data_IF_786023075135
#
_entry.id   IF_786023075135
#
_cell.length_a   1.000
_cell.length_b   1.000
_cell.length_c   1.000
_cell.angle_alpha   90.00
_cell.angle_beta   90.00
_cell.angle_gamma   90.00
#
_symmetry.space_group_name_H-M   'P 1'
#
loop_
_entity.id
_entity.type
_entity.pdbx_description
1 polymer ?
#
# COMPACT_ATOMS: atom_id res chain seq x y z
N UNK A 1 -17.36 2.47 -10.06
CA UNK A 1 -15.98 2.87 -9.79
C UNK A 1 -15.54 3.42 -8.75
N UNK A 2 -14.53 2.94 -8.13
CA UNK A 2 -14.08 3.35 -6.61
C UNK A 2 -13.44 4.87 -6.52
N UNK A 3 -14.05 5.81 -6.24
CA UNK A 3 -13.85 7.47 -6.08
C UNK A 3 -12.29 7.25 -5.76
N UNK A 4 -11.22 8.08 -6.46
CA UNK A 4 -9.56 8.18 -6.06
C UNK A 4 -9.95 9.20 -4.73
N UNK A 5 -10.47 9.68 -4.49
CA UNK A 5 -10.42 10.75 -2.93
C UNK A 5 -10.54 9.43 -1.97
N UNK A 6 -11.91 8.82 -1.98
CA UNK A 6 -12.49 8.14 -1.03
C UNK A 6 -11.27 7.20 -0.83
N UNK A 7 -10.67 6.01 -1.84
CA UNK A 7 -9.36 5.63 -1.49
C UNK A 7 -8.45 6.23 -0.83
N UNK A 8 -7.85 6.90 -1.10
CA UNK A 8 -6.94 8.09 -1.17
C UNK A 8 -6.99 7.87 0.97
N UNK A 9 -8.70 8.75 0.85
CA UNK A 9 -8.66 9.08 2.26
C UNK A 9 -9.09 7.66 3.22
N UNK A 10 -9.56 6.42 2.33
CA UNK A 10 -9.66 5.18 3.59
C UNK A 10 -7.82 4.90 3.82
N UNK A 11 -7.36 4.86 2.96
CA UNK A 11 -5.82 4.47 3.10
C UNK A 11 -5.20 5.23 4.47
N UNK A 12 -5.33 6.23 4.00
CA UNK A 12 -4.69 7.55 5.35
C UNK A 12 -5.86 7.28 6.74
N UNK A 13 -7.05 6.46 6.49
CA UNK A 13 -7.71 6.37 7.71
C UNK A 13 -6.98 4.46 8.29
N UNK A 14 -6.92 3.88 7.29
CA UNK A 14 -6.44 2.38 7.72
C UNK A 14 -5.03 3.01 8.33
N UNK A 15 -3.95 3.63 7.57
CA UNK A 15 -2.77 3.59 7.77
C UNK A 15 -1.62 2.37 7.67
N UNK A 16 -1.91 1.28 6.68
CA UNK A 16 -1.50 0.24 6.58
C UNK A 16 -1.92 -0.28 5.91
N UNK A 17 -1.13 -0.92 4.61
CA UNK A 17 -1.24 -1.26 3.55
C UNK A 17 -0.91 -3.05 3.87
N UNK A 18 -1.45 -3.70 4.04
CA UNK A 18 -0.97 -5.30 3.76
C UNK A 18 -0.70 -5.75 2.25
N UNK A 19 0.44 -5.62 2.08
CA UNK A 19 1.47 -6.15 0.60
C UNK A 19 1.47 -7.86 0.50
N UNK A 20 0.49 -8.36 -0.29
CA UNK A 20 0.08 -9.54 0.03
C UNK A 20 0.38 -10.64 -0.98
N UNK A 21 1.43 -11.57 -0.64
CA UNK A 21 1.95 -12.20 -1.72
C UNK A 21 1.47 -13.97 -1.40
N UNK A 22 1.19 -14.38 -2.56
CA UNK A 22 -0.04 -15.48 -2.12
C UNK A 22 0.51 -17.11 -3.27
N UNK A 23 0.59 -17.78 -3.48
CA UNK A 23 0.42 -19.00 -4.24
C UNK A 23 -0.25 -19.24 -4.97
N UNK A 24 -1.76 -18.93 -4.33
CA UNK A 24 -2.96 -19.48 -4.82
C UNK A 24 -3.89 -18.40 -4.78
N UNK A 25 -5.10 -18.45 -5.22
CA UNK A 25 -6.37 -17.29 -4.81
C UNK A 25 -6.85 -17.99 -3.44
N UNK A 26 -6.73 -19.56 -2.91
CA UNK A 26 -7.17 -19.50 -1.72
C UNK A 26 -6.19 -19.00 -0.70
N UNK A 27 -4.99 -19.36 -0.73
CA UNK A 27 -4.19 -18.64 -0.05
C UNK A 27 -4.43 -17.01 0.27
N UNK A 28 -4.26 -16.44 -0.75
CA UNK A 28 -4.72 -14.78 -0.54
C UNK A 28 -6.17 -14.50 -0.26
N UNK A 29 -7.18 -14.83 -0.38
CA UNK A 29 -8.48 -15.05 0.56
C UNK A 29 -8.61 -15.10 2.44
N UNK A 30 -7.65 -16.49 2.27
CA UNK A 30 -7.24 -16.38 4.09
C UNK A 30 -6.35 -15.16 4.31
N UNK A 31 -5.72 -15.01 3.79
CA UNK A 31 -4.55 -13.53 4.09
C UNK A 31 -5.55 -12.74 4.35
N UNK A 32 -6.23 -12.22 3.31
CA UNK A 32 -7.10 -11.06 3.33
C UNK A 32 -8.20 -11.29 4.64
N UNK A 33 -8.85 -12.43 4.89
CA UNK A 33 -9.89 -12.40 5.91
C UNK A 33 -9.17 -12.02 7.21
N UNK A 34 -7.68 -12.35 7.27
CA UNK A 34 -6.80 -12.35 8.67
C UNK A 34 -6.43 -11.11 9.13
N UNK A 35 -6.37 -10.42 7.72
CA UNK A 35 -5.67 -8.77 7.64
C UNK A 35 -7.08 -8.22 8.17
N UNK A 36 -8.37 -8.33 7.53
CA UNK A 36 -9.16 -7.56 7.46
C UNK A 36 -10.06 -7.41 9.01
N UNK A 37 -10.14 -9.14 10.06
CA UNK A 37 -9.95 -9.47 11.31
C UNK A 37 -9.53 -8.86 12.39
N UNK A 38 -7.65 -8.20 11.59
CA UNK A 38 -6.57 -7.34 12.81
C UNK A 38 -7.02 -5.95 11.90
N UNK A 39 -8.19 -5.68 11.29
CA UNK A 39 -8.30 -4.44 10.98
C UNK A 39 -7.60 -3.56 9.89
N UNK A 40 -7.14 -4.40 9.51
CA UNK A 40 -6.29 -3.98 7.98
C UNK A 40 -7.17 -4.14 6.87
N UNK A 41 -7.42 -2.99 6.17
CA UNK A 41 -8.72 -3.13 5.00
C UNK A 41 -8.24 -2.48 4.05
N UNK A 42 -6.83 -2.40 4.09
CA UNK A 42 -6.11 -1.81 2.66
C UNK A 42 -5.09 -2.96 2.00
N UNK A 43 -5.77 -3.68 1.32
CA UNK A 43 -4.85 -4.72 0.83
C UNK A 43 -3.99 -4.55 -0.94
N UNK A 44 -2.92 -5.03 -0.85
CA UNK A 44 -1.92 -4.60 -2.01
C UNK A 44 -1.70 -6.12 -2.74
N UNK A 45 -2.31 -6.25 -3.67
CA UNK A 45 -2.01 -7.75 -4.42
C UNK A 45 -0.94 -7.75 -5.55
N UNK A 46 -0.25 -8.38 -5.22
CA UNK A 46 1.02 -7.87 -6.05
C UNK A 46 1.42 -8.61 -7.25
N UNK A 47 1.77 -8.78 -8.61
CA UNK A 47 1.48 -8.79 -9.77
C UNK A 47 2.99 -9.67 -9.93
N UNK A 48 3.87 -10.29 -9.03
CA UNK A 48 4.64 -11.21 -8.44
C UNK A 48 3.87 -12.62 -8.27
N UNK A 49 2.96 -12.51 -8.15
CA UNK A 49 1.67 -13.34 -8.27
C UNK A 49 1.36 -14.03 -9.40
N UNK A 50 1.01 -14.98 -9.93
CA UNK A 50 0.45 -15.27 -11.33
C UNK A 50 -0.84 -15.45 -11.72
N UNK A 51 -1.24 -14.98 -12.36
CA UNK A 51 -2.91 -14.71 -12.55
C UNK A 51 -3.25 -13.38 -11.29
N UNK A 52 -2.25 -12.70 -10.96
CA UNK A 52 -3.02 -11.80 -10.16
C UNK A 52 -3.97 -10.82 -10.78
N UNK A 53 -4.14 -10.80 -11.88
CA UNK A 53 -5.16 -10.26 -12.14
C UNK A 53 -6.78 -10.74 -12.16
N UNK A 54 -6.73 -12.15 -12.04
CA UNK A 54 -8.10 -13.27 -11.55
C UNK A 54 -8.52 -13.29 -10.23
N UNK A 55 -6.85 -12.84 -9.37
CA UNK A 55 -6.87 -12.90 -7.84
C UNK A 55 -7.57 -12.07 -7.64
N UNK A 56 -7.51 -10.42 -8.17
CA UNK A 56 -8.10 -8.68 -7.84
C UNK A 56 -9.47 -9.02 -8.18
N UNK A 57 -9.92 -9.68 -9.34
CA UNK A 57 -11.45 -10.19 -9.77
C UNK A 57 -11.69 -11.12 -8.66
N UNK A 58 -11.29 -12.23 -8.42
CA UNK A 58 -12.05 -13.27 -7.11
C UNK A 58 -12.04 -12.35 -6.00
N UNK A 59 -11.12 -11.54 -5.86
CA UNK A 59 -11.27 -10.75 -4.50
C UNK A 59 -12.20 -9.53 -4.25
N UNK A 60 -12.26 -8.82 -5.48
CA UNK A 60 -13.43 -7.86 -5.99
C UNK A 60 -14.54 -8.24 -5.81
N UNK A 61 -15.34 -9.80 -6.61
CA UNK A 61 -16.12 -9.90 -5.86
C UNK A 61 -16.39 -10.92 -4.73
N UNK A 62 -15.55 -11.25 -3.92
CA UNK A 62 -15.80 -11.64 -2.61
C UNK A 62 -16.30 -10.55 -1.68
N UNK A 63 -15.64 -9.72 -1.99
CA UNK A 63 -15.73 -8.38 -0.44
C UNK A 63 -16.41 -7.59 -1.36
N UNK A 64 -17.36 -6.66 -0.44
CA UNK A 64 -18.18 -5.40 -0.96
C UNK A 64 -17.35 -4.35 -0.88
N UNK A 65 -17.96 -3.44 -1.81
CA UNK A 65 -17.47 -2.16 -2.42
C UNK A 65 -17.44 -1.44 -0.79
N UNK A 66 -15.87 -1.02 -0.25
CA UNK A 66 -16.41 -0.02 1.47
C UNK A 66 -15.67 -0.93 2.73
N UNK A 67 -15.97 -2.61 2.33
CA UNK A 67 -15.17 -3.09 3.44
C UNK A 67 -14.06 -3.54 3.18
N UNK A 68 -13.20 -3.46 2.18
CA UNK A 68 -11.19 -3.41 2.02
C UNK A 68 -11.72 -2.58 1.02
N UNK A 69 -10.44 -2.03 0.56
CA UNK A 69 -9.66 -1.18 -1.15
C UNK A 69 -8.61 -2.51 -1.46
N UNK A 70 -8.67 -2.86 -2.29
CA UNK A 70 -7.89 -3.90 -3.06
C UNK A 70 -7.26 -2.98 -4.16
N UNK A 71 -5.86 -3.34 -4.36
CA UNK A 71 -4.98 -2.48 -5.04
C UNK A 71 -3.98 -3.51 -5.61
N UNK A 72 -3.40 -3.27 -6.62
CA UNK A 72 -2.41 -3.93 -7.55
C UNK A 72 -0.88 -2.88 -7.09
N UNK A 73 0.05 -4.37 -7.03
CA UNK A 73 1.27 -3.75 -6.24
C UNK A 73 2.01 -4.63 -7.17
N UNK A 74 3.48 -3.82 -7.87
CA UNK A 74 4.61 -4.60 -8.56
C UNK A 74 3.62 -4.70 -9.86
N UNK A 75 3.28 -3.41 -10.11
CA UNK A 75 3.19 -2.81 -11.51
C UNK A 75 4.19 -2.48 -12.15
N UNK A 76 4.89 -2.82 -13.54
CA UNK A 76 6.01 -2.14 -13.67
C UNK A 76 5.75 -1.22 -14.94
N UNK A 77 4.40 -1.67 -15.45
CA UNK A 77 4.07 -0.57 -17.06
C UNK A 77 2.76 0.13 -16.86
N UNK A 78 2.37 0.52 -17.71
CA UNK A 78 0.90 0.74 -17.83
C UNK A 78 -0.15 0.10 -18.73
N UNK A 79 0.61 -0.85 -19.27
CA UNK A 79 -0.50 -2.24 -19.82
C UNK A 79 -0.44 -3.17 -18.71
N UNK A 80 0.50 -3.58 -17.60
CA UNK A 80 0.24 -4.14 -16.52
C UNK A 80 -1.13 -2.96 -15.75
N UNK A 81 -1.02 -1.87 -15.47
CA UNK A 81 -1.68 -1.04 -14.89
C UNK A 81 -2.78 -1.17 -15.69
N UNK A 82 -3.36 -0.93 -16.71
CA UNK A 82 -4.70 -0.91 -17.60
C UNK A 82 -5.65 -2.47 -17.25
N UNK A 83 -4.64 -3.48 -17.25
CA UNK A 83 -5.45 -4.83 -16.77
C UNK A 83 -5.34 -4.97 -15.15
N UNK A 84 -4.64 -4.23 -14.41
CA UNK A 84 -5.21 -4.36 -13.17
C UNK A 84 -6.48 -3.64 -12.72
N UNK A 85 -6.70 -2.48 -13.48
CA UNK A 85 -7.61 -1.43 -13.34
C UNK A 85 -9.29 -2.28 -13.96
N UNK A 86 -8.91 -2.98 -14.98
CA UNK A 86 -9.76 -3.58 -15.56
C UNK A 86 -10.23 -4.79 -14.38
N UNK A 87 -9.56 -5.20 -13.80
CA UNK A 87 -9.75 -6.77 -12.73
C UNK A 87 -10.15 -6.00 -11.58
N UNK A 88 -10.49 -4.99 -11.41
CA UNK A 88 -11.04 -3.65 -10.68
C UNK A 88 -10.31 -3.25 -9.68
N UNK A 89 -8.81 -3.51 -9.97
CA UNK A 89 -7.71 -2.56 -8.78
C UNK A 89 -8.63 -0.92 -8.80
N UNK A 90 -8.17 -0.87 -7.31
CA UNK A 90 -8.73 0.52 -6.91
C UNK A 90 -7.72 1.49 -6.35
N UNK A 91 -6.58 1.39 -6.59
CA UNK A 91 -4.94 1.96 -6.45
C UNK A 91 -3.73 1.02 -7.04
N UNK A 92 -2.78 1.43 -7.71
CA UNK A 92 -1.89 1.01 -8.33
C UNK A 92 -0.12 1.31 -7.48
N UNK A 93 0.31 0.23 -7.31
CA UNK A 93 1.61 0.46 -6.68
C UNK A 93 2.77 -0.20 -7.35
N UNK A 94 3.46 0.30 -7.34
CA UNK A 94 4.87 0.48 -8.59
C UNK A 94 6.33 0.63 -7.82
N UNK A 95 7.56 -0.43 -7.74
CA UNK A 95 8.44 -0.29 -7.06
C UNK A 95 9.89 0.82 -7.25
N UNK A 96 8.74 1.30 -8.59
CA UNK A 96 9.73 2.62 -9.31
C UNK A 96 8.67 3.47 -9.95
N UNK A 97 9.24 4.89 -10.14
CA UNK A 97 8.83 5.65 -10.93
C UNK A 97 8.59 5.52 -12.63
N UNK A 98 7.44 5.21 -13.19
CA UNK A 98 7.39 4.98 -14.82
C UNK A 98 6.09 5.79 -15.35
N UNK A 99 6.21 7.27 -15.83
CA UNK A 99 5.91 8.05 -16.47
C UNK A 99 4.31 7.67 -16.95
N UNK A 100 4.35 6.69 -17.67
CA UNK A 100 3.12 6.24 -18.43
C UNK A 100 2.22 5.59 -17.55
N UNK A 101 2.81 4.69 -16.76
CA UNK A 101 2.12 4.32 -15.78
C UNK A 101 1.42 5.42 -14.91
N UNK A 102 1.60 6.25 -14.22
CA UNK A 102 1.33 7.38 -13.35
C UNK A 102 0.09 8.24 -14.68
N UNK A 103 0.03 8.45 -15.65
CA UNK A 103 -0.44 8.79 -16.98
C UNK A 103 -2.26 7.94 -16.75
N UNK A 104 -1.32 6.61 -16.99
CA UNK A 104 -2.47 5.80 -17.10
C UNK A 104 -3.67 5.59 -16.03
N UNK A 105 -3.26 5.91 -14.99
CA UNK A 105 -3.47 5.59 -13.50
C UNK A 105 -4.63 6.97 -13.36
N UNK A 106 -3.75 8.08 -13.91
CA UNK A 106 -4.69 9.45 -14.14
C UNK A 106 -5.71 9.64 -15.09
N UNK A 107 -5.72 8.71 -15.78
CA UNK A 107 -6.59 8.64 -16.82
C UNK A 107 -7.77 8.48 -16.78
N UNK A 108 -7.97 6.76 -15.89
CA UNK A 108 -8.94 6.24 -15.65
C UNK A 108 -9.43 7.00 -14.00
N UNK A 109 -8.56 7.93 -13.15
CA UNK A 109 -8.96 8.01 -11.99
C UNK A 109 -8.70 7.25 -11.02
N UNK A 110 -7.81 6.74 -11.04
CA UNK A 110 -7.52 5.57 -10.19
C UNK A 110 -5.89 6.26 -9.68
N UNK A 111 -5.89 5.72 -7.90
CA UNK A 111 -4.86 6.56 -7.22
C UNK A 111 -3.58 5.63 -8.06
N UNK A 112 -2.27 6.50 -8.30
CA UNK A 112 -1.19 5.96 -8.29
C UNK A 112 -0.24 6.59 -7.13
N UNK A 113 0.67 5.07 -7.25
CA UNK A 113 2.02 5.29 -6.18
C UNK A 113 2.86 4.62 -6.76
N UNK A 114 3.67 5.87 -7.36
CA UNK A 114 5.13 5.37 -7.84
C UNK A 114 6.38 5.08 -6.80
N UNK A 115 7.18 4.33 -6.68
CA UNK A 115 8.00 4.29 -6.14
C UNK A 115 9.48 4.97 -6.11
N UNK A 116 9.66 5.66 -5.31
CA UNK A 116 10.91 6.81 -5.24
C UNK A 116 12.19 6.56 -4.15
N UNK A 117 13.12 6.70 -4.40
CA UNK A 117 14.17 6.80 -3.56
C UNK A 117 15.03 8.11 -3.76
N UNK A 118 14.89 9.15 -4.21
CA UNK A 118 15.60 9.93 -4.63
C UNK A 118 14.69 11.42 -4.37
N UNK A 119 15.24 12.57 -4.07
CA UNK A 119 14.39 13.87 -4.32
C UNK A 119 13.91 14.56 -6.00
N UNK A 120 14.85 13.47 -6.50
CA UNK A 120 14.84 13.99 -7.85
C UNK A 120 13.53 12.51 -8.52
N UNK A 121 13.25 11.85 -8.11
CA UNK A 121 12.62 10.96 -8.64
C UNK A 121 10.75 11.33 -8.21
N UNK A 122 10.97 12.24 -6.55
CA UNK A 122 9.93 12.57 -6.12
C UNK A 122 8.89 13.70 -6.81
N UNK A 123 9.96 14.75 -7.01
CA UNK A 123 9.47 15.50 -8.51
C UNK A 123 8.82 15.50 -9.51
N UNK A 124 10.00 14.13 -9.76
CA UNK A 124 8.95 14.05 -11.64
C UNK A 124 7.83 13.23 -10.97
N UNK A 125 7.73 12.46 -10.16
CA UNK A 125 6.74 11.72 -9.78
C UNK A 125 5.21 12.79 -9.62
N UNK A 126 5.55 13.49 -8.69
CA UNK A 126 4.79 14.55 -8.14
C UNK A 126 4.26 15.91 -9.54
N UNK A 127 5.39 16.00 -10.28
CA UNK A 127 4.95 16.89 -11.83
C UNK A 127 3.98 15.52 -12.40
N UNK A 128 4.48 14.29 -12.90
CA UNK A 128 3.52 13.63 -13.85
C UNK A 128 2.22 13.25 -13.01
N UNK A 129 1.76 13.36 -11.91
CA UNK A 129 0.45 13.86 -10.97
C UNK A 129 0.55 12.68 -9.96
N UNK A 130 1.70 12.29 -9.59
CA UNK A 130 1.12 10.58 -8.77
C UNK A 130 0.79 11.36 -7.42
N UNK A 131 -0.35 10.84 -6.81
CA UNK A 131 -0.92 10.87 -5.67
C UNK A 131 -0.14 11.01 -4.09
N UNK A 132 0.26 9.45 -3.99
CA UNK A 132 1.49 9.26 -3.26
C UNK A 132 2.96 8.73 -3.58
N UNK A 133 3.86 9.32 -3.08
CA UNK A 133 4.95 8.63 -3.18
C UNK A 133 5.51 7.35 -2.44
N UNK A 134 5.78 6.63 -3.12
CA UNK A 134 6.30 4.70 -1.96
C UNK A 134 7.40 5.16 -1.62
N UNK A 135 7.98 5.32 -0.69
CA UNK A 135 9.41 5.17 -0.70
C UNK A 135 10.18 3.78 -0.06
N UNK A 136 10.80 3.84 -1.37
CA UNK A 136 11.44 1.79 -1.63
C UNK A 136 12.48 1.72 -2.10
N UNK A 137 13.51 1.15 -1.34
CA UNK A 137 13.11 0.32 -0.14
C UNK A 137 13.40 1.06 0.84
N UNK A 138 12.14 0.78 1.78
CA UNK A 138 12.01 1.34 3.24
C UNK A 138 13.22 0.96 4.20
N UNK A 139 13.71 -0.15 4.68
CA UNK A 139 14.98 -0.71 5.21
C UNK A 139 16.37 -0.13 5.32
N UNK A 140 16.33 0.27 3.65
CA UNK A 140 17.32 1.19 3.81
C UNK A 140 17.13 2.86 3.79
N UNK A 141 15.88 3.34 3.46
CA UNK A 141 15.30 4.60 3.65
C UNK A 141 15.49 5.03 5.02
N UNK A 142 14.97 4.26 6.05
CA UNK A 142 14.70 4.52 7.20
C UNK A 142 13.69 5.70 7.38
N UNK A 143 12.84 6.54 8.91
CA UNK A 143 11.99 7.18 8.83
C UNK A 143 12.90 8.50 8.67
N UNK A 144 13.79 8.46 8.72
CA UNK A 144 14.20 10.22 8.37
C UNK A 144 14.41 10.42 6.97
N UNK A 145 14.29 10.04 6.21
CA UNK A 145 14.18 9.83 4.84
C UNK A 145 12.67 10.81 4.69
N UNK A 146 11.43 10.24 5.17
CA UNK A 146 10.59 11.49 4.70
C UNK A 146 10.45 12.69 4.91
N UNK A 147 11.69 12.94 6.35
CA UNK A 147 11.35 14.29 7.04
C UNK A 147 12.74 14.91 6.08
N UNK A 148 13.95 14.35 5.54
CA UNK A 148 14.52 15.15 4.90
C UNK A 148 14.06 15.87 3.15
N UNK A 149 13.04 14.90 2.58
CA UNK A 149 11.91 14.74 1.41
C UNK A 149 11.14 16.40 1.78
N UNK A 150 10.54 16.16 3.00
CA UNK A 150 9.66 17.06 3.48
C UNK A 150 10.28 18.66 3.75
N UNK A 151 11.40 18.75 3.57
CA UNK A 151 12.73 19.38 3.85
C UNK A 151 12.27 20.71 3.00
N UNK A 152 12.65 20.35 1.88
CA UNK A 152 12.28 20.99 0.50
C UNK A 152 11.40 21.02 0.04
N UNK A 153 10.43 20.27 0.18
CA UNK A 153 9.08 19.67 -0.87
C UNK A 153 8.02 19.10 0.21
N UNK A 154 7.76 20.26 0.94
CA UNK A 154 6.43 19.89 2.14
C UNK A 154 5.33 19.64 2.02
N UNK A 155 5.07 19.04 0.90
CA UNK A 155 3.64 18.53 -0.27
C UNK A 155 3.81 17.10 -0.17
N UNK A 156 4.64 16.68 -0.56
CA UNK A 156 5.05 15.74 -0.41
C UNK A 156 4.36 14.22 0.15
N UNK A 157 3.44 13.48 -0.32
CA UNK A 157 2.63 12.48 0.59
C UNK A 157 3.32 11.34 0.17
N UNK A 158 3.82 10.79 1.29
CA UNK A 158 4.82 9.22 1.32
C UNK A 158 3.85 8.02 2.02
N UNK A 159 4.38 6.89 1.73
CA UNK A 159 4.15 5.50 2.17
C UNK A 159 5.15 5.10 1.71
N UNK A 160 5.88 4.19 2.82
CA UNK A 160 7.19 3.99 2.60
C UNK A 160 6.98 1.86 2.43
N UNK A 161 7.25 1.13 2.11
CA UNK A 161 7.37 0.07 1.89
C UNK A 161 8.66 -0.71 1.82
N UNK A 162 8.73 -2.10 2.56
CA UNK A 162 9.79 -2.56 3.05
C UNK A 162 10.33 -2.47 4.45
N UNK A 163 10.49 -3.47 5.05
CA UNK A 163 11.21 -3.24 6.03
C UNK A 163 10.15 -2.59 7.66
N UNK A 164 9.00 -2.64 7.37
CA UNK A 164 8.22 -1.67 7.87
C UNK A 164 7.42 -3.37 9.02
N UNK A 165 7.80 -2.61 9.91
CA UNK A 165 7.00 -3.72 11.10
C UNK A 165 6.48 -3.18 12.57
N UNK A 166 6.03 -3.95 13.24
CA UNK A 166 4.94 -3.29 14.47
C UNK A 166 6.09 -2.75 15.24
N UNK A 167 7.14 -2.97 15.42
CA UNK A 167 8.42 -2.09 16.46
C UNK A 167 8.57 -0.51 15.66
N UNK A 168 8.93 -0.40 14.57
CA UNK A 168 8.87 0.76 13.68
C UNK A 168 8.17 1.38 12.95
N UNK A 169 6.82 1.07 12.92
CA UNK A 169 5.41 1.90 12.53
C UNK A 169 5.46 3.51 12.73
N UNK A 170 5.52 3.07 13.89
CA UNK A 170 5.20 4.18 14.54
C UNK A 170 6.17 5.64 14.79
N UNK A 171 7.56 5.16 13.98
CA UNK A 171 8.06 6.30 13.53
C UNK A 171 7.95 6.72 12.19
N UNK A 172 7.48 5.49 11.75
CA UNK A 172 7.41 6.04 9.94
C UNK A 172 5.85 7.25 9.95
N UNK A 173 5.13 6.67 10.72
CA UNK A 173 3.71 7.34 10.78
C UNK A 173 4.37 9.41 11.97
N UNK A 174 4.72 9.27 12.61
CA UNK A 174 6.06 10.13 13.56
C UNK A 174 6.68 11.21 12.50
N UNK A 175 6.88 10.79 11.49
CA UNK A 175 7.55 11.29 10.67
C UNK A 175 7.17 12.00 9.30
N UNK A 176 5.67 11.33 9.00
CA UNK A 176 5.24 12.13 8.13
C UNK A 176 4.33 10.81 7.25
N UNK A 177 4.67 9.95 7.06
CA UNK A 177 4.01 9.21 6.67
C UNK A 177 2.48 8.86 6.60
N UNK A 178 1.52 8.92 5.64
CA UNK A 178 0.10 9.13 5.45
C UNK A 178 -0.32 7.79 5.82
N UNK A 179 0.49 6.65 5.26
CA UNK A 179 0.24 5.00 5.64
C UNK A 179 1.69 4.49 5.07
N UNK A 180 1.88 3.06 5.91
CA UNK A 180 2.85 1.77 5.42
C UNK A 180 2.23 1.32 4.89
N UNK A 181 3.27 0.12 3.93
CA UNK A 181 3.06 -1.03 3.52
C UNK A 181 3.84 -2.07 4.04
N UNK A 182 3.13 -2.78 4.66
CA UNK A 182 3.60 -3.98 5.44
C UNK A 182 3.49 -5.43 4.68
N UNK A 183 4.60 -6.01 4.28
CA UNK A 183 4.67 -7.62 3.50
C UNK A 183 5.08 -8.59 4.54
N UNK A 184 6.40 -9.15 4.54
CA UNK A 184 6.31 -10.30 5.17
C UNK A 184 6.61 -9.98 6.71
N UNK A 185 6.27 -8.76 7.27
CA UNK A 185 6.22 -9.01 8.69
C UNK A 185 4.83 -8.96 9.44
N UNK A 186 3.95 -8.65 8.61
CA UNK A 186 2.39 -8.57 8.85
C UNK A 186 1.89 -10.14 8.02
N UNK A 187 2.37 -10.88 7.06
CA UNK A 187 1.48 -11.84 6.45
C UNK A 187 2.36 -12.96 6.80
N UNK A 188 4.07 -12.96 7.67
CA UNK A 188 4.59 -14.12 8.03
C UNK A 188 3.77 -15.36 8.20
N UNK A 189 3.34 -15.46 8.80
CA UNK A 189 1.90 -16.68 9.50
C UNK A 189 1.52 -17.56 8.15
N UNK A 190 0.98 -16.77 7.14
CA UNK A 190 0.63 -17.74 5.65
C UNK A 190 1.32 -18.34 5.37
N UNK A 191 3.07 -18.19 5.64
CA UNK A 191 3.88 -19.57 5.45
C UNK A 191 3.82 -20.91 6.37
N UNK A 192 3.42 -20.71 7.46
CA UNK A 192 2.96 -22.03 7.94
C UNK A 192 1.45 -22.59 8.12
N UNK A 193 0.46 -21.53 8.01
CA UNK A 193 -0.69 -21.77 7.15
C UNK A 193 -1.03 -20.87 8.81
N UNK A 194 -0.45 -20.50 9.92
CA UNK A 194 -0.69 -19.56 10.96
C UNK A 194 -1.83 -18.31 10.60
N UNK A 195 -2.61 -18.13 10.12
CA UNK A 195 -3.86 -17.26 9.81
C UNK A 195 -3.78 -16.18 11.09
N UNK A 196 -4.18 -16.75 12.33
CA UNK A 196 -4.54 -15.88 13.69
C UNK A 196 -3.32 -15.19 13.92
N UNK A 197 -1.68 -15.52 13.08
CA UNK A 197 -0.96 -14.78 13.97
C UNK A 197 -0.95 -13.50 13.00
N UNK A 198 -1.44 -13.61 11.68
CA UNK A 198 -1.72 -12.40 10.79
C UNK A 198 -2.74 -11.50 11.41
N UNK A 199 -3.99 -12.20 11.82
CA UNK A 199 -5.04 -10.94 12.69
C UNK A 199 -4.02 -10.49 13.69
N UNK A 200 -3.76 -10.90 14.93
CA UNK A 200 -2.87 -10.55 16.18
C UNK A 200 -1.76 -9.79 15.38
N UNK A 201 -1.51 -9.59 14.48
CA UNK A 201 -0.26 -9.06 13.81
C UNK A 201 -0.72 -7.56 13.29
N UNK A 202 -1.94 -7.80 12.24
CA UNK A 202 -2.65 -6.71 12.23
C UNK A 202 -2.96 -5.79 13.15
N UNK A 203 -3.56 -6.20 14.41
CA UNK A 203 -4.57 -5.48 15.32
C UNK A 203 -2.92 -4.81 15.74
N UNK A 204 -2.05 -5.06 16.23
CA UNK A 204 -0.47 -4.97 16.56
C UNK A 204 -0.31 -3.28 16.16
N UNK A 205 -0.58 -3.49 14.56
CA UNK A 205 0.09 -2.40 13.82
C UNK A 205 -1.44 -1.54 13.60
N UNK A 206 -2.35 -1.38 13.64
CA UNK A 206 -3.45 -0.73 13.84
C UNK A 206 -3.40 -0.04 15.20
N UNK A 207 -3.24 -0.64 16.45
CA UNK A 207 -3.04 -0.31 17.56
C UNK A 207 -1.65 0.55 17.50
N UNK A 208 -0.75 0.17 17.32
CA UNK A 208 1.15 1.51 16.79
C UNK A 208 0.60 2.63 16.31
N UNK A 209 -0.39 2.93 14.94
CA UNK A 209 -0.88 3.92 14.38
C UNK A 209 -1.09 4.56 15.13
N UNK A 210 -3.00 3.97 15.35
CA UNK A 210 -3.32 4.86 16.47
C UNK A 210 -2.25 5.44 17.80
N UNK A 211 -1.94 5.01 18.51
CA UNK A 211 -0.93 5.73 19.35
C UNK A 211 0.11 6.68 18.55
N UNK A 212 0.78 6.67 17.53
CA UNK A 212 1.64 7.17 16.78
C UNK A 212 1.05 8.79 16.98
N UNK A 213 -0.40 8.69 15.99
CA UNK A 213 -1.22 9.97 15.85
C UNK A 213 -1.45 10.59 17.08
N UNK A 214 -2.11 9.71 17.88
CA UNK A 214 -2.53 10.12 19.30
C UNK A 214 -1.16 11.14 19.64
N UNK A 215 -0.61 10.88 19.28
CA UNK A 215 0.90 11.52 20.46
C UNK A 215 1.46 12.87 19.23
N UNK A 216 0.87 12.65 17.95
CA UNK A 216 1.49 13.80 17.22
C UNK A 216 0.03 14.86 17.42
N UNK A 217 -0.82 14.51 18.03
CA UNK A 217 -2.33 15.50 18.27
C UNK A 217 -2.08 16.54 19.38
N UNK A 218 -1.06 15.94 20.31
CA UNK A 218 -0.65 16.51 21.77
C UNK A 218 0.73 18.02 21.18
#
# INVERSE_FOLDING_TARGET
MANKIETLSKIQEVGIVAVVRATSIEQAEKITDACIAGGVAAIELTYTVPHADKLIEAMKAKYNSGEIIIGAGTVMDAATARIAILAGAEYIVSPYFDPETVKCCNRYGIPSMPGIYTPTEAVAAMECGADVLKVFPGDIATPSFIKDIHGPIPNAVMMPSGGVDVDNVKDWIKAGAIACGAGSSLIKGAKTGDYDQITETGKLFVQRIKEARAEMAK
#
